data_IF_510816845896
#
_entry.id   IF_510816845896
#
_cell.length_a   1.000
_cell.length_b   1.000
_cell.length_c   1.000
_cell.angle_alpha   90.00
_cell.angle_beta   90.00
_cell.angle_gamma   90.00
#
_symmetry.space_group_name_H-M   'P 1'
#
loop_
_entity.id
_entity.type
_entity.pdbx_description
1 polymer ?
#
# COMPACT_ATOMS: atom_id res chain seq x y z
N UNK A 1 -0.19 42.91 5.15
CA UNK A 1 0.84 42.50 4.08
C UNK A 1 0.63 40.81 4.13
N UNK A 2 -0.11 40.22 3.40
CA UNK A 2 -0.23 38.94 3.31
C UNK A 2 1.67 38.17 3.69
N UNK A 3 1.44 36.97 4.20
CA UNK A 3 3.09 36.28 4.31
C UNK A 3 4.03 36.10 2.91
N UNK A 4 4.94 36.41 2.61
CA UNK A 4 5.29 36.18 1.25
C UNK A 4 5.68 34.56 1.33
N UNK A 5 5.73 34.19 -0.21
CA UNK A 5 5.78 33.29 -1.03
C UNK A 5 6.61 31.50 0.08
N UNK A 6 6.49 30.40 0.11
CA UNK A 6 6.97 29.69 0.66
C UNK A 6 8.50 30.05 0.77
N UNK A 7 8.85 29.92 2.08
CA UNK A 7 10.52 30.36 2.24
C UNK A 7 11.05 28.72 1.87
N UNK A 8 11.76 28.73 0.94
CA UNK A 8 12.69 28.12 0.46
C UNK A 8 13.65 27.13 1.22
N UNK A 9 14.36 28.22 2.40
CA UNK A 9 14.89 27.36 3.42
C UNK A 9 14.48 26.79 4.56
N UNK A 10 12.80 27.24 4.68
CA UNK A 10 12.05 26.54 5.49
C UNK A 10 11.78 25.07 4.92
N UNK A 11 11.45 25.18 3.86
CA UNK A 11 10.92 23.87 3.16
C UNK A 11 12.05 23.09 2.58
N UNK A 12 13.48 23.78 2.53
CA UNK A 12 14.47 22.21 2.66
C UNK A 12 14.85 21.98 4.16
N UNK A 13 14.23 22.65 5.23
CA UNK A 13 14.71 22.02 6.66
C UNK A 13 13.46 21.39 6.87
N UNK A 14 11.98 21.15 6.27
CA UNK A 14 11.26 20.01 6.17
C UNK A 14 11.38 18.84 5.55
N UNK A 15 11.88 19.27 4.52
CA UNK A 15 12.84 18.01 3.46
C UNK A 15 13.59 17.38 4.46
N UNK A 16 14.46 17.63 4.73
CA UNK A 16 15.62 17.23 5.83
C UNK A 16 15.37 16.55 6.79
N UNK A 17 14.30 16.90 7.72
CA UNK A 17 13.12 16.36 8.43
C UNK A 17 12.65 15.44 8.09
N UNK A 18 11.91 15.03 7.03
CA UNK A 18 11.10 13.82 6.93
C UNK A 18 11.80 12.71 5.95
N UNK A 19 12.98 13.49 5.44
CA UNK A 19 14.63 12.52 4.60
C UNK A 19 15.37 12.41 5.35
N UNK A 20 14.66 11.15 6.64
CA UNK A 20 15.76 10.85 7.20
C UNK A 20 15.31 9.28 7.07
N UNK A 21 17.20 8.48 6.93
CA UNK A 21 17.07 7.33 7.11
C UNK A 21 16.69 6.59 8.20
N UNK A 22 15.50 6.11 8.45
CA UNK A 22 15.27 6.00 10.18
C UNK A 22 14.99 3.82 9.58
N UNK A 23 15.43 3.22 10.84
CA UNK A 23 15.57 1.69 10.79
C UNK A 23 14.04 0.89 10.71
N UNK A 24 13.95 0.45 9.63
CA UNK A 24 12.52 -0.34 10.00
C UNK A 24 13.14 -1.70 10.30
N UNK A 25 12.63 -1.79 11.43
CA UNK A 25 12.22 -2.67 12.57
C UNK A 25 11.26 -3.59 12.17
N UNK A 26 10.81 -4.89 11.03
CA UNK A 26 10.03 -5.19 11.02
C UNK A 26 9.05 -6.14 12.52
N UNK A 27 8.21 -6.19 12.67
CA UNK A 27 7.80 -7.38 13.75
C UNK A 27 8.43 -8.24 13.95
N UNK A 28 8.79 -9.16 15.34
CA UNK A 28 9.32 -9.99 15.82
C UNK A 28 9.05 -11.55 15.12
N UNK A 29 7.55 -11.41 14.58
CA UNK A 29 6.88 -12.63 14.36
C UNK A 29 7.32 -12.72 13.29
N UNK A 30 7.19 -11.59 12.03
CA UNK A 30 7.21 -11.43 10.62
C UNK A 30 8.51 -12.23 10.62
N UNK A 31 9.52 -11.79 11.15
CA UNK A 31 11.18 -12.10 11.02
C UNK A 31 10.76 -14.21 11.11
N UNK A 32 10.39 -14.14 12.35
CA UNK A 32 10.14 -15.69 12.68
C UNK A 32 9.13 -16.44 11.19
N UNK A 33 8.59 -16.03 10.93
CA UNK A 33 7.48 -16.62 9.99
C UNK A 33 8.58 -16.59 8.71
N UNK A 34 9.14 -15.50 8.15
CA UNK A 34 9.87 -15.99 6.74
C UNK A 34 10.95 -16.30 7.27
N UNK A 35 11.78 -16.46 8.36
CA UNK A 35 13.01 -17.42 8.60
C UNK A 35 12.21 -19.00 8.52
N UNK A 36 11.22 -19.58 9.01
CA UNK A 36 10.53 -20.55 8.96
C UNK A 36 10.16 -21.27 7.60
N UNK A 37 10.08 -20.12 6.37
CA UNK A 37 10.19 -20.84 5.28
C UNK A 37 11.29 -19.95 4.44
N UNK A 38 12.18 -19.94 4.87
CA UNK A 38 13.82 -19.41 4.10
C UNK A 38 13.79 -20.81 2.90
N UNK A 39 13.91 -20.36 1.82
CA UNK A 39 14.42 -21.20 0.36
C UNK A 39 16.67 -21.01 0.52
N UNK A 40 16.43 -21.88 0.07
CA UNK A 40 18.15 -22.27 -0.27
C UNK A 40 19.03 -21.61 -0.90
N UNK A 41 18.38 -20.58 -1.50
CA UNK A 41 18.77 -19.19 -2.49
C UNK A 41 18.69 -18.28 -2.15
N UNK A 42 19.21 -16.80 -2.31
CA UNK A 42 18.82 -15.45 -2.58
C UNK A 42 17.91 -15.72 -3.70
N UNK A 43 16.50 -15.16 -3.34
CA UNK A 43 15.49 -14.59 -4.71
C UNK A 43 15.84 -13.85 -5.36
N UNK A 44 16.79 -13.00 -5.15
CA UNK A 44 17.53 -11.89 -6.07
C UNK A 44 18.48 -11.81 -6.96
N UNK A 45 19.77 -13.06 -6.45
CA UNK A 45 20.89 -12.62 -6.97
C UNK A 45 20.84 -14.64 -7.24
N UNK A 46 20.09 -15.94 -7.02
CA UNK A 46 20.44 -16.68 -6.83
C UNK A 46 21.25 -17.64 -6.11
N UNK A 47 22.21 -16.90 -5.60
CA UNK A 47 23.31 -17.26 -4.86
C UNK A 47 22.97 -17.77 -3.26
N UNK A 48 23.43 -18.87 -3.18
CA UNK A 48 23.23 -19.87 -1.90
C UNK A 48 23.17 -19.06 -0.57
N UNK A 49 22.65 -19.39 0.34
CA UNK A 49 22.36 -18.74 1.99
C UNK A 49 23.61 -19.29 2.45
N UNK A 50 24.68 -18.22 3.44
CA UNK A 50 25.42 -18.83 4.30
C UNK A 50 25.28 -18.41 5.78
N UNK A 51 24.57 -19.53 6.45
CA UNK A 51 23.67 -19.55 7.92
C UNK A 51 25.28 -19.25 8.92
N UNK A 52 26.38 -20.24 8.51
CA UNK A 52 27.71 -19.89 9.33
C UNK A 52 28.18 -18.94 9.57
N UNK A 53 28.36 -17.64 8.83
CA UNK A 53 28.46 -16.42 8.56
C UNK A 53 27.18 -15.09 9.04
N UNK A 54 26.85 -15.27 10.42
CA UNK A 54 25.45 -14.20 10.92
C UNK A 54 25.97 -12.92 9.63
N UNK A 55 27.08 -12.69 10.38
CA UNK A 55 27.57 -10.63 9.14
C UNK A 55 28.16 -10.97 7.83
N UNK A 56 28.14 -11.99 7.34
CA UNK A 56 28.46 -12.25 5.81
C UNK A 56 27.68 -11.62 4.75
N UNK A 57 28.01 -11.67 3.37
CA UNK A 57 27.28 -11.00 2.34
C UNK A 57 26.09 -11.96 2.17
N UNK A 58 26.25 -13.27 2.39
CA UNK A 58 25.44 -14.04 1.77
C UNK A 58 24.24 -14.19 2.75
N UNK A 59 24.47 -14.07 4.34
CA UNK A 59 23.76 -13.66 5.13
C UNK A 59 22.18 -13.67 4.59
N UNK A 60 20.92 -14.82 5.08
CA UNK A 60 19.37 -13.98 4.68
C UNK A 60 19.45 -13.00 5.74
N UNK A 61 18.91 -12.02 5.16
CA UNK A 61 18.12 -10.28 6.18
C UNK A 61 16.90 -10.73 5.09
N UNK A 62 15.67 -10.29 6.82
CA UNK A 62 14.12 -9.62 6.08
C UNK A 62 14.47 -8.36 5.90
N UNK A 63 13.93 -8.18 4.00
CA UNK A 63 13.79 -6.84 3.48
C UNK A 63 12.46 -6.79 3.21
N UNK A 64 11.56 -5.26 2.63
CA UNK A 64 10.69 -4.78 2.38
C UNK A 64 10.62 -5.09 0.78
N UNK A 65 9.50 -5.26 0.48
CA UNK A 65 9.27 -5.02 -0.92
C UNK A 65 9.10 -3.56 -1.23
N UNK A 66 8.17 -2.90 -0.54
CA UNK A 66 8.44 -1.44 -0.84
C UNK A 66 9.04 -0.76 -0.03
N UNK A 67 9.60 0.31 0.36
CA UNK A 67 10.44 0.78 1.83
C UNK A 67 9.21 1.56 2.55
N UNK A 68 9.16 1.74 3.58
CA UNK A 68 7.94 3.13 4.24
C UNK A 68 8.51 4.23 3.68
N UNK A 69 9.22 4.84 3.52
CA UNK A 69 9.41 5.74 2.65
C UNK A 69 8.89 6.21 1.81
N UNK A 70 8.38 4.95 0.93
CA UNK A 70 8.13 5.07 -0.58
C UNK A 70 6.23 4.51 -0.50
N UNK A 71 6.06 4.75 1.22
CA UNK A 71 4.69 4.36 1.19
C UNK A 71 3.94 3.18 1.56
N UNK A 72 5.22 2.24 1.54
CA UNK A 72 4.57 0.82 1.93
C UNK A 72 4.56 0.34 3.47
N UNK A 73 3.72 -0.55 3.60
CA UNK A 73 2.74 -0.92 4.77
C UNK A 73 4.14 -1.96 5.86
N UNK A 74 3.46 -1.76 7.02
CA UNK A 74 4.74 -2.17 7.94
C UNK A 74 3.94 -3.83 8.16
N UNK A 75 3.22 -4.14 6.80
CA UNK A 75 2.78 -6.13 7.18
C UNK A 75 3.41 -6.54 6.70
N UNK A 76 3.44 -7.97 7.46
CA UNK A 76 4.40 -9.12 7.13
C UNK A 76 3.93 -9.37 5.34
N UNK A 77 3.16 -8.78 4.78
CA UNK A 77 3.13 -9.02 3.09
C UNK A 77 3.98 -8.08 2.21
N UNK A 78 4.02 -7.29 2.70
CA UNK A 78 5.53 -6.35 2.39
C UNK A 78 6.56 -6.86 3.02
N UNK A 79 6.74 -8.27 3.32
CA UNK A 79 8.44 -8.38 3.24
C UNK A 79 8.87 -9.95 3.36
N UNK A 80 9.90 -10.28 2.63
CA UNK A 80 10.47 -11.08 1.88
C UNK A 80 11.83 -11.13 2.16
N UNK A 81 12.77 -12.60 2.46
CA UNK A 81 14.10 -12.70 2.36
C UNK A 81 15.07 -12.72 1.55
N UNK A 82 16.10 -12.02 1.70
CA UNK A 82 17.60 -11.93 0.77
C UNK A 82 18.82 -11.72 1.22
N UNK A 83 19.98 -12.13 0.34
CA UNK A 83 21.05 -11.78 0.98
C UNK A 83 21.03 -10.98 1.75
N UNK A 84 22.03 -10.21 2.29
CA UNK A 84 22.60 -9.13 3.09
C UNK A 84 22.99 -8.33 2.13
N UNK A 85 23.69 -8.50 0.74
CA UNK A 85 24.45 -8.10 -0.13
C UNK A 85 23.47 -7.56 -1.09
N UNK A 86 22.59 -8.27 -1.76
CA UNK A 86 21.53 -7.78 -2.08
C UNK A 86 20.99 -6.63 -1.94
N UNK A 87 20.31 -6.57 -0.50
CA UNK A 87 19.58 -5.71 0.43
C UNK A 87 20.11 -4.54 0.50
N UNK A 88 21.93 -4.46 0.77
CA UNK A 88 22.60 -3.16 0.92
C UNK A 88 22.99 -2.72 -0.59
N UNK A 89 22.99 -3.18 -1.62
CA UNK A 89 22.56 -3.04 -2.72
C UNK A 89 21.50 -2.20 -3.39
N UNK A 90 20.36 -2.78 -3.18
CA UNK A 90 18.80 -2.33 -3.25
C UNK A 90 18.76 -1.04 -2.19
N UNK A 91 19.22 -0.53 -1.08
CA UNK A 91 19.06 -0.26 -0.18
C UNK A 91 17.22 -0.24 -0.20
N UNK A 92 17.00 1.59 -0.02
CA UNK A 92 15.24 1.60 -0.02
C UNK A 92 14.57 1.61 -1.42
N UNK A 93 15.25 1.55 -2.51
CA UNK A 93 14.72 1.34 -3.76
C UNK A 93 13.50 0.39 -4.00
N UNK A 94 12.48 0.48 -5.38
CA UNK A 94 11.59 -0.33 -5.08
C UNK A 94 12.00 -1.42 -5.74
N UNK A 95 11.52 -2.13 -5.67
CA UNK A 95 12.03 -3.57 -6.22
C UNK A 95 11.87 -4.14 -7.26
N UNK A 96 10.65 -3.24 -8.07
CA UNK A 96 10.48 -3.16 -9.39
C UNK A 96 11.27 -2.89 -9.97
N UNK A 97 12.54 -2.13 -10.01
CA UNK A 97 13.60 -1.22 -10.36
C UNK A 97 14.87 -2.03 -10.45
N UNK A 98 14.77 -3.04 -9.94
CA UNK A 98 15.99 -4.52 -10.38
C UNK A 98 15.42 -4.81 -11.27
N UNK A 99 16.60 -5.16 -12.37
CA UNK A 99 16.78 -5.44 -14.13
C UNK A 99 15.69 -6.64 -14.41
N UNK A 100 15.50 -8.00 -13.10
CA UNK A 100 15.30 -9.32 -13.23
C UNK A 100 14.41 -9.46 -12.05
N UNK A 101 13.23 -9.33 -12.13
CA UNK A 101 12.46 -9.43 -10.99
C UNK A 101 11.53 -11.21 -10.81
N UNK A 102 11.96 -11.50 -10.22
CA UNK A 102 10.72 -12.91 -9.87
C UNK A 102 9.51 -12.73 -10.13
N UNK A 103 8.52 -13.49 -11.10
CA UNK A 103 6.91 -13.29 -11.04
C UNK A 103 6.60 -13.23 -9.36
N UNK A 104 6.90 -14.34 -8.70
CA UNK A 104 6.35 -14.28 -7.30
C UNK A 104 6.30 -13.32 -6.46
N UNK A 105 7.53 -12.64 -6.71
CA UNK A 105 7.77 -10.94 -5.84
C UNK A 105 7.47 -9.78 -7.06
N UNK A 106 6.96 -10.38 -7.89
CA UNK A 106 6.45 -9.10 -8.58
C UNK A 106 5.04 -9.18 -8.59
N UNK A 107 4.37 -10.16 -8.27
CA UNK A 107 2.93 -10.45 -7.99
C UNK A 107 2.87 -9.93 -6.76
N UNK A 108 3.78 -10.43 -5.87
CA UNK A 108 3.59 -9.92 -3.97
C UNK A 108 3.66 -8.26 -3.74
N UNK A 109 4.49 -7.72 -4.86
CA UNK A 109 5.19 -5.77 -4.68
C UNK A 109 3.70 -5.45 -5.36
N UNK A 110 2.94 -6.12 -6.22
CA UNK A 110 1.78 -5.35 -7.09
C UNK A 110 0.89 -5.66 -5.76
N UNK A 111 0.91 -6.55 -4.88
CA UNK A 111 -0.39 -6.75 -4.03
C UNK A 111 -0.10 -5.71 -3.13
N UNK A 112 1.08 -5.64 -2.42
CA UNK A 112 1.44 -4.48 -1.20
C UNK A 112 0.88 -3.42 -1.74
N UNK A 113 1.46 -3.26 -2.95
CA UNK A 113 1.30 -1.52 -3.47
C UNK A 113 -0.70 -1.19 -3.21
N UNK A 114 -1.45 -1.71 -3.63
CA UNK A 114 -3.00 -2.05 -3.30
C UNK A 114 -3.10 -1.72 -1.41
N UNK A 115 -2.32 -2.19 -0.90
CA UNK A 115 -2.53 -2.13 0.68
C UNK A 115 -1.40 -0.77 1.27
N UNK A 116 -0.41 0.03 0.13
CA UNK A 116 0.36 0.89 0.48
C UNK A 116 -0.14 2.43 0.23
N UNK A 117 0.25 3.31 0.77
CA UNK A 117 -0.27 4.42 0.33
C UNK A 117 -0.55 5.38 -0.66
N UNK A 118 -1.45 5.43 -1.55
CA UNK A 118 -1.57 6.01 -2.77
C UNK A 118 -2.58 6.77 -2.77
N UNK A 119 -2.48 7.80 -3.63
CA UNK A 119 -2.96 9.05 -4.02
C UNK A 119 -4.22 8.73 -4.80
N UNK A 120 -5.11 9.18 -4.91
CA UNK A 120 -6.40 9.73 -5.90
C UNK A 120 -6.54 8.93 -6.91
N UNK A 121 -7.39 8.68 -7.51
CA UNK A 121 -7.52 8.52 -8.79
C UNK A 121 -8.50 9.66 -9.49
N UNK A 122 -8.23 10.35 -10.71
CA UNK A 122 -9.30 11.09 -11.24
C UNK A 122 -10.18 9.77 -11.89
N UNK A 123 -10.96 9.70 -11.09
CA UNK A 123 -11.79 8.91 -11.60
C UNK A 123 -13.51 9.07 -10.81
N UNK A 124 -14.65 8.89 -11.57
CA UNK A 124 -15.96 8.81 -11.08
C UNK A 124 -16.17 7.94 -10.00
N UNK A 125 -16.86 9.14 -8.75
CA UNK A 125 -17.00 7.77 -7.07
C UNK A 125 -17.87 6.52 -7.62
N UNK A 126 -18.98 6.65 -8.86
CA UNK A 126 -19.49 5.65 -9.56
C UNK A 126 -18.85 4.85 -10.10
N UNK A 127 -17.27 4.89 -10.58
CA UNK A 127 -16.60 3.78 -11.37
C UNK A 127 -16.68 2.41 -10.56
N UNK A 128 -16.96 1.59 -11.02
CA UNK A 128 -16.59 -0.28 -10.51
C UNK A 128 -15.57 -0.22 -9.84
N UNK A 129 -15.47 -1.28 -9.10
CA UNK A 129 -14.42 -1.31 -7.99
C UNK A 129 -13.27 -2.15 -9.46
N UNK A 130 -13.58 -3.13 -9.65
CA UNK A 130 -12.90 -3.56 -11.09
C UNK A 130 -11.73 -2.70 -12.12
N UNK A 131 -12.68 -1.51 -12.24
CA UNK A 131 -12.29 -0.52 -13.02
C UNK A 131 -11.42 0.38 -12.51
N UNK A 132 -11.70 0.92 -11.37
CA UNK A 132 -10.84 1.64 -10.02
C UNK A 132 -9.26 0.77 -10.05
N UNK A 133 -9.50 -0.38 -9.73
CA UNK A 133 -7.95 -1.61 -9.32
C UNK A 133 -7.24 -1.45 -10.65
N UNK A 134 -7.92 -1.35 -11.57
CA UNK A 134 -7.18 -1.67 -12.98
C UNK A 134 -6.61 -0.20 -13.18
N UNK A 135 -6.93 0.69 -12.87
CA UNK A 135 -6.14 2.23 -13.43
C UNK A 135 -5.07 2.34 -12.63
N UNK A 136 -5.43 1.55 -11.07
CA UNK A 136 -4.37 2.01 -9.95
C UNK A 136 -3.03 0.94 -10.61
N UNK A 137 -3.51 -0.22 -10.94
CA UNK A 137 -2.24 -1.08 -11.78
C UNK A 137 -1.86 -1.13 -12.77
N UNK A 138 -1.94 0.17 -13.66
CA UNK A 138 -1.61 0.77 -14.40
C UNK A 138 -0.56 1.82 -14.00
N UNK A 139 -0.51 2.68 -12.31
CA UNK A 139 0.10 3.23 -12.48
C UNK A 139 1.54 2.76 -11.66
N UNK A 140 0.72 1.42 -11.21
CA UNK A 140 1.54 0.36 -10.50
C UNK A 140 3.11 -0.32 -11.34
N UNK A 141 2.80 -0.27 -12.73
CA UNK A 141 3.92 -0.87 -13.79
C UNK A 141 5.02 0.15 -13.86
N UNK A 142 5.07 1.18 -12.82
CA UNK A 142 6.45 2.06 -13.16
C UNK A 142 7.00 1.72 -10.91
N UNK A 143 8.26 1.36 -11.05
CA UNK A 143 9.10 1.55 -9.86
C UNK A 143 8.50 2.79 -9.37
N UNK A 144 8.41 2.74 -7.64
CA UNK A 144 7.76 3.91 -6.46
C UNK A 144 9.21 4.87 -6.04
N UNK A 145 8.93 5.90 -6.51
CA UNK A 145 9.66 7.36 -6.25
C UNK A 145 9.24 7.65 -5.25
N UNK A 146 9.83 8.62 -4.57
CA UNK A 146 9.00 10.00 -4.01
C UNK A 146 9.61 11.61 -3.89
N UNK A 147 8.94 12.36 -4.03
CA UNK A 147 8.97 14.12 -4.30
C UNK A 147 8.63 14.32 -2.63
N UNK A 148 8.56 15.64 -2.17
CA UNK A 148 7.93 16.75 -1.24
C UNK A 148 7.30 17.62 -1.85
N UNK A 149 6.47 18.06 -1.77
CA UNK A 149 5.44 19.38 -2.52
C UNK A 149 5.21 20.34 -1.61
N UNK A 150 5.01 21.55 -1.90
CA UNK A 150 4.32 22.11 -0.78
C UNK A 150 3.78 23.34 -1.42
N UNK A 151 2.46 24.01 -1.76
CA UNK A 151 1.65 24.91 -2.24
C UNK A 151 1.22 25.68 -0.96
N UNK A 152 0.72 27.02 -1.52
CA UNK A 152 0.39 27.80 -0.88
C UNK A 152 -0.76 28.62 -1.18
N UNK A 153 -1.19 29.71 -0.33
CA UNK A 153 -2.43 29.57 -0.61
C UNK A 153 -2.70 30.68 -1.78
N UNK A 154 -1.29 31.48 -2.37
CA UNK A 154 -1.42 32.20 -3.35
C UNK A 154 -1.19 31.36 -4.79
N UNK A 155 -1.21 30.38 -4.95
CA UNK A 155 -1.15 28.87 -5.96
C UNK A 155 0.54 28.67 -6.20
N UNK A 156 1.16 29.90 -5.94
CA UNK A 156 2.75 29.05 -6.21
C UNK A 156 3.38 28.15 -5.36
N UNK A 157 3.83 26.84 -5.76
CA UNK A 157 4.31 25.59 -5.27
C UNK A 157 5.63 25.56 -5.60
N UNK A 158 6.65 24.97 -4.72
CA UNK A 158 7.76 24.02 -4.57
C UNK A 158 7.87 22.35 -4.35
N UNK A 159 8.28 22.01 -5.06
CA UNK A 159 8.67 20.69 -5.57
C UNK A 159 10.28 20.54 -5.16
N UNK A 160 10.17 18.97 -3.53
CA UNK A 160 11.66 18.79 -3.60
C UNK A 160 11.88 17.25 -3.95
N UNK A 161 12.76 17.18 -4.86
CA UNK A 161 13.36 16.05 -5.32
C UNK A 161 14.98 15.16 -4.89
N UNK A 162 14.58 14.65 -3.72
CA UNK A 162 15.38 13.80 -2.82
C UNK A 162 15.90 12.63 -3.68
N UNK A 163 17.25 12.63 -3.76
CA UNK A 163 17.95 11.45 -4.31
C UNK A 163 17.65 10.02 -3.12
N UNK A 164 17.48 10.24 -2.17
CA UNK A 164 17.52 9.26 -0.70
C UNK A 164 16.75 7.95 -0.79
N UNK A 165 15.53 8.40 -1.58
CA UNK A 165 14.89 7.18 -1.69
C UNK A 165 13.87 7.17 -2.95
N UNK A 166 13.68 5.95 -3.82
CA UNK A 166 13.45 5.61 -5.35
C UNK A 166 14.98 4.93 -6.42
N UNK A 167 14.56 4.47 -6.93
CA UNK A 167 15.65 4.51 -7.73
C UNK A 167 16.36 5.82 -9.09
N UNK A 168 17.37 5.82 -9.40
CA UNK A 168 18.04 6.68 -10.44
C UNK A 168 17.17 6.96 -11.39
N UNK A 169 15.90 6.21 -12.43
CA UNK A 169 15.22 6.51 -13.55
C UNK A 169 14.24 7.34 -12.94
N UNK A 170 13.20 6.61 -12.15
CA UNK A 170 12.41 7.15 -11.65
C UNK A 170 12.54 8.83 -10.72
N UNK A 171 13.60 8.55 -10.08
CA UNK A 171 14.35 9.77 -9.59
C UNK A 171 14.25 11.34 -10.78
N UNK A 172 15.32 10.44 -11.54
CA UNK A 172 15.22 11.22 -12.90
C UNK A 172 14.02 11.87 -13.54
N UNK A 173 13.48 11.18 -13.55
CA UNK A 173 11.71 11.47 -14.01
C UNK A 173 10.93 12.12 -13.54
N UNK A 174 10.96 12.49 -12.17
CA UNK A 174 10.73 13.30 -11.53
C UNK A 174 11.41 14.92 -11.29
N UNK A 175 12.89 14.95 -11.30
CA UNK A 175 13.93 16.03 -11.88
C UNK A 175 13.42 16.50 -13.36
N UNK A 176 12.98 15.98 -14.24
CA UNK A 176 12.98 16.23 -15.63
C UNK A 176 11.50 16.69 -15.97
N UNK A 177 10.41 16.07 -14.82
CA UNK A 177 8.98 16.69 -14.83
C UNK A 177 8.99 18.21 -14.00
N UNK A 178 9.46 17.73 -13.08
CA UNK A 178 9.91 19.42 -12.40
C UNK A 178 10.31 20.73 -12.99
N UNK A 179 11.92 20.13 -13.68
CA UNK A 179 12.50 21.13 -14.20
C UNK A 179 11.70 21.72 -15.40
N UNK A 180 10.89 20.72 -16.61
CA UNK A 180 10.15 21.57 -17.16
C UNK A 180 8.47 22.27 -16.84
N UNK A 181 8.60 22.08 -15.66
CA UNK A 181 7.12 22.90 -15.15
C UNK A 181 7.80 24.53 -14.14
N UNK A 182 8.80 24.18 -13.61
CA UNK A 182 9.17 25.06 -13.36
C UNK A 182 10.96 25.55 -13.16
N UNK A 183 11.52 26.61 -12.11
CA UNK A 183 12.90 26.89 -12.47
C UNK A 183 13.50 26.28 -10.68
N UNK A 184 14.53 26.22 -11.40
CA UNK A 184 15.51 25.26 -10.09
C UNK A 184 15.95 26.69 -9.27
N UNK A 185 15.43 26.16 -8.01
CA UNK A 185 15.62 27.63 -6.90
C UNK A 185 16.52 27.15 -5.69
N UNK A 186 16.72 25.89 -5.64
CA UNK A 186 18.10 24.60 -4.92
C UNK A 186 18.39 23.40 -5.24
N UNK A 187 19.66 23.56 -5.59
CA UNK A 187 20.54 22.44 -5.48
C UNK A 187 21.23 22.40 -5.02
N UNK A 188 21.84 20.88 -4.51
CA UNK A 188 23.09 20.34 -3.91
C UNK A 188 23.22 18.85 -4.42
N UNK A 189 23.91 17.74 -3.88
CA UNK A 189 24.46 16.88 -3.83
C UNK A 189 22.65 15.66 -4.07
N UNK A 190 22.18 16.13 -3.23
CA UNK A 190 21.09 15.03 -2.92
C UNK A 190 19.55 16.08 -3.07
N UNK A 191 19.83 16.83 -3.13
CA UNK A 191 18.34 17.69 -3.31
C UNK A 191 18.07 18.48 -4.72
N UNK A 192 17.03 18.53 -4.97
CA UNK A 192 16.78 19.65 -6.21
C UNK A 192 15.21 20.38 -5.75
N UNK A 193 15.44 21.27 -5.61
CA UNK A 193 13.92 22.05 -5.23
C UNK A 193 13.85 23.48 -6.47
N UNK A 194 12.59 23.11 -6.86
CA UNK A 194 11.71 23.64 -8.07
C UNK A 194 10.59 24.53 -7.37
N UNK A 195 10.77 25.53 -7.86
CA UNK A 195 9.79 26.86 -7.63
C UNK A 195 8.88 26.89 -8.90
N UNK A 196 7.22 26.44 -9.02
CA UNK A 196 6.66 26.25 -10.13
C UNK A 196 5.41 27.08 -9.65
N UNK A 197 4.52 27.54 -10.42
CA UNK A 197 3.23 28.32 -10.97
C UNK A 197 2.21 27.98 -10.76
N UNK A 198 1.31 28.35 -10.17
CA UNK A 198 -0.20 27.73 -9.91
C UNK A 198 -0.50 26.58 -10.47
N UNK A 199 -0.63 26.88 -12.06
CA UNK A 199 -1.43 25.85 -13.11
C UNK A 199 -0.49 24.89 -13.17
N UNK A 200 1.04 24.96 -13.76
CA UNK A 200 1.93 24.23 -13.82
C UNK A 200 2.09 23.14 -12.86
N UNK A 201 1.89 23.74 -11.05
CA UNK A 201 2.55 22.89 -9.81
C UNK A 201 1.15 22.13 -9.79
N UNK A 202 -0.06 22.29 -10.46
CA UNK A 202 -1.55 21.48 -10.28
C UNK A 202 -1.02 20.08 -11.25
N UNK A 203 -0.99 20.48 -12.54
CA UNK A 203 -0.21 19.25 -13.35
C UNK A 203 0.75 18.86 -13.15
N UNK A 204 1.69 19.37 -12.64
CA UNK A 204 2.72 18.52 -12.28
C UNK A 204 2.58 17.77 -11.35
N UNK A 205 2.56 18.05 -9.98
CA UNK A 205 1.37 17.33 -9.12
C UNK A 205 1.44 15.66 -9.53
N UNK A 206 0.25 15.96 -10.26
CA UNK A 206 -0.39 14.66 -10.67
C UNK A 206 0.28 13.80 -12.09
N UNK A 207 1.17 14.50 -12.53
CA UNK A 207 2.07 13.92 -13.72
C UNK A 207 3.15 12.85 -12.85
N UNK A 208 3.40 13.53 -11.82
CA UNK A 208 4.31 12.68 -11.06
C UNK A 208 3.89 11.81 -10.33
N UNK A 209 2.57 11.83 -10.02
CA UNK A 209 1.47 10.93 -9.32
C UNK A 209 1.44 9.54 -10.16
N UNK A 210 0.95 9.95 -11.53
CA UNK A 210 0.77 9.20 -12.60
C UNK A 210 1.82 8.14 -12.90
N UNK A 211 3.26 8.88 -13.10
CA UNK A 211 3.99 8.61 -13.13
C UNK A 211 5.12 7.17 -11.42
N UNK A 212 3.82 6.85 -10.70
CA UNK A 212 3.82 6.38 -9.63
C UNK A 212 4.86 7.05 -8.29
N UNK A 213 5.25 8.19 -8.70
CA UNK A 213 5.56 8.91 -7.18
C UNK A 213 4.68 9.42 -6.44
N UNK A 214 5.59 8.84 -4.79
CA UNK A 214 4.72 9.36 -3.54
C UNK A 214 5.10 10.72 -3.51
N UNK A 215 3.33 11.94 -3.83
CA UNK A 215 4.10 13.32 -3.70
C UNK A 215 3.64 13.13 -1.73
N UNK A 216 4.87 13.59 -0.97
CA UNK A 216 4.85 14.23 0.47
C UNK A 216 4.39 15.47 0.66
N UNK A 217 3.04 15.82 1.22
CA UNK A 217 2.94 16.94 1.14
C UNK A 217 3.73 17.78 2.27
N UNK A 218 3.91 18.72 2.31
CA UNK A 218 5.08 19.62 3.67
C UNK A 218 4.02 20.57 3.88
N UNK A 219 3.44 21.63 2.69
CA UNK A 219 1.65 22.68 2.79
C UNK A 219 1.33 22.05 1.73
N UNK A 220 0.18 22.38 1.72
CA UNK A 220 -1.20 22.12 1.00
C UNK A 220 -2.36 23.28 1.36
N UNK A 221 -2.81 24.08 0.56
CA UNK A 221 -4.13 24.65 0.73
C UNK A 221 -4.91 24.17 1.08
N UNK A 222 -5.64 24.58 2.69
CA UNK A 222 -6.19 23.58 3.40
C UNK A 222 -8.23 23.39 2.89
N UNK A 223 -8.39 24.57 1.82
CA UNK A 223 -10.01 24.55 1.27
C UNK A 223 -9.22 24.04 -0.47
N UNK A 224 -9.53 23.30 -0.73
CA UNK A 224 -9.27 22.83 -2.31
C UNK A 224 -10.19 22.81 -3.16
N UNK A 225 -9.78 23.83 -4.28
CA UNK A 225 -10.84 24.45 -4.88
C UNK A 225 -11.22 23.41 -6.48
N UNK A 226 -10.73 22.19 -6.32
CA UNK A 226 -10.99 20.93 -7.38
C UNK A 226 -10.12 19.83 -6.61
N UNK A 227 -10.64 19.14 -7.71
CA UNK A 227 -9.96 17.93 -7.83
C UNK A 227 -8.40 17.98 -7.71
N UNK A 228 -7.71 18.56 -8.65
CA UNK A 228 -6.15 19.19 -9.20
C UNK A 228 -5.48 19.57 -7.93
N UNK A 229 -6.10 20.53 -6.31
CA UNK A 229 -5.78 20.70 -5.22
C UNK A 229 -5.86 19.63 -4.21
N UNK A 230 -6.14 18.09 -4.86
CA UNK A 230 -6.01 17.04 -4.11
C UNK A 230 -4.77 15.99 -3.56
N UNK A 231 -4.01 16.91 -4.57
CA UNK A 231 -3.16 15.97 -5.02
C UNK A 231 -2.35 15.38 -3.88
N UNK A 232 -2.36 15.97 -2.17
CA UNK A 232 -1.69 15.64 -1.01
C UNK A 232 -2.42 14.57 -0.33
N UNK A 233 -3.79 13.89 -1.00
CA UNK A 233 -4.85 12.86 -0.33
C UNK A 233 -4.04 11.92 -0.34
N UNK A 234 -3.94 10.87 0.27
CA UNK A 234 -3.65 9.48 0.38
C UNK A 234 -4.07 8.76 1.15
N UNK A 235 -4.22 7.93 0.30
CA UNK A 235 -5.10 6.14 1.76
C UNK A 235 -4.22 4.60 1.88
N UNK A 236 -4.27 4.01 2.59
CA UNK A 236 -3.68 2.92 2.04
C UNK A 236 -4.74 1.84 2.03
N UNK A 237 -6.14 2.46 1.69
CA UNK A 237 -7.14 2.14 1.51
C UNK A 237 -8.14 1.95 -0.13
N UNK A 238 -7.62 1.48 -0.81
CA UNK A 238 -8.73 1.41 -2.36
C UNK A 238 -10.16 2.00 -2.21
N UNK A 239 -10.59 1.61 -1.07
CA UNK A 239 -11.70 2.08 -0.73
C UNK A 239 -12.01 3.35 -0.45
N UNK A 240 -10.98 3.47 0.58
CA UNK A 240 -11.44 5.09 0.87
C UNK A 240 -10.42 6.39 -0.60
N UNK A 241 -10.08 5.38 -1.46
CA UNK A 241 -9.42 6.77 -2.67
C UNK A 241 -10.87 6.97 -2.94
N UNK A 242 -11.65 6.10 -2.96
CA UNK A 242 -12.96 5.62 -3.97
C UNK A 242 -14.47 6.71 -3.37
N UNK A 243 -13.86 6.82 -2.17
CA UNK A 243 -15.42 7.34 -1.29
C UNK A 243 -15.30 8.39 -0.30
N UNK A 244 -14.47 9.34 -0.60
CA UNK A 244 -14.11 10.18 -0.71
C UNK A 244 -13.39 11.31 -1.29
N UNK A 245 -13.80 11.70 -2.27
CA UNK A 245 -13.40 12.75 -2.84
C UNK A 245 -14.19 14.34 -2.44
N UNK A 246 -13.16 14.69 -1.74
CA UNK A 246 -13.18 16.40 -1.52
C UNK A 246 -14.60 17.19 -1.91
N UNK A 247 -15.49 17.73 -0.77
CA UNK A 247 -16.53 18.15 -0.67
C UNK A 247 -17.00 19.09 -1.08
N UNK A 248 -17.05 19.27 -2.79
CA UNK A 248 -17.18 20.01 -3.60
C UNK A 248 -18.94 19.30 -4.13
N UNK A 249 -20.28 19.97 -3.54
CA UNK A 249 -21.20 19.91 -3.47
C UNK A 249 -21.68 19.00 -5.07
N UNK A 250 -22.08 17.72 -4.45
CA UNK A 250 -23.06 17.53 -5.67
C UNK A 250 -24.66 17.41 -4.63
N UNK A 251 -26.07 17.58 -5.28
CA UNK A 251 -27.11 17.58 -4.93
C UNK A 251 -27.43 16.29 -4.92
N UNK A 252 -27.61 15.60 -3.66
CA UNK A 252 -27.99 14.57 -3.81
C UNK A 252 -29.86 14.44 -4.72
N UNK A 253 -29.78 13.42 -6.04
CA UNK A 253 -31.13 13.12 -6.55
C UNK A 253 -31.37 11.77 -6.18
N UNK A 254 -32.40 11.73 -5.41
CA UNK A 254 -32.91 10.10 -5.38
C UNK A 254 -32.06 9.26 -3.85
N UNK A 255 -32.76 9.89 -2.77
CA UNK A 255 -33.21 8.74 -1.83
C UNK A 255 -34.40 8.29 -2.57
N UNK A 256 -34.37 6.94 -3.02
CA UNK A 256 -34.98 5.69 -3.50
C UNK A 256 -34.97 4.63 -2.61
N UNK A 257 -35.61 4.46 -1.68
CA UNK A 257 -36.17 3.45 -1.29
C UNK A 257 -36.26 1.95 -1.81
N UNK A 258 -35.36 1.72 -1.07
CA UNK A 258 -35.56 0.19 -1.85
C UNK A 258 -35.55 -0.94 -0.22
N UNK A 259 -36.35 -1.01 0.56
CA UNK A 259 -36.53 -1.63 1.62
C UNK A 259 -37.01 -3.31 1.05
N UNK A 260 -36.69 -3.92 0.37
CA UNK A 260 -36.51 -4.99 0.22
C UNK A 260 -36.56 -6.04 1.62
N UNK A 261 -37.75 -6.01 2.20
CA UNK A 261 -38.09 -7.36 2.76
C UNK A 261 -37.17 -8.48 2.87
N UNK A 262 -35.84 -8.77 3.28
CA UNK A 262 -35.48 -10.06 3.44
C UNK A 262 -36.86 -10.90 4.25
N UNK A 263 -37.03 -12.08 3.61
CA UNK A 263 -37.23 -13.39 4.39
C UNK A 263 -36.70 -13.83 5.27
N UNK A 264 -37.19 -13.75 6.62
CA UNK A 264 -36.13 -14.39 7.12
C UNK A 264 -36.20 -16.01 7.00
N UNK A 265 -35.57 -16.56 6.10
CA UNK A 265 -35.57 -18.25 6.35
C UNK A 265 -34.42 -18.28 7.15
N UNK A 266 -34.26 -19.42 7.86
CA UNK A 266 -33.18 -20.05 9.58
C UNK A 266 -31.97 -19.96 8.13
N UNK A 267 -31.07 -19.23 8.53
CA UNK A 267 -29.47 -19.61 8.15
C UNK A 267 -28.80 -20.68 8.22
N UNK A 268 -28.52 -21.00 7.57
CA UNK A 268 -27.94 -22.14 7.42
C UNK A 268 -26.08 -21.74 8.08
N UNK A 269 -25.72 -23.43 8.70
CA UNK A 269 -24.58 -23.25 8.94
C UNK A 269 -23.10 -22.19 8.36
N UNK A 270 -23.44 -22.38 6.79
CA UNK A 270 -22.43 -21.93 5.62
C UNK A 270 -22.63 -20.37 5.67
N UNK A 271 -23.93 -19.58 5.76
CA UNK A 271 -23.91 -18.59 5.74
C UNK A 271 -23.88 -17.66 6.97
N UNK A 272 -24.03 -18.27 7.90
CA UNK A 272 -23.45 -17.96 9.26
C UNK A 272 -21.52 -17.13 8.98
N UNK A 273 -21.15 -18.79 8.87
CA UNK A 273 -19.71 -18.67 8.14
C UNK A 273 -19.20 -17.54 7.84
N UNK A 274 -20.24 -17.62 6.20
CA UNK A 274 -19.85 -16.70 5.47
C UNK A 274 -19.86 -14.99 5.86
N UNK A 275 -20.93 -14.92 6.29
CA UNK A 275 -20.84 -13.83 7.47
C UNK A 275 -19.95 -13.29 8.60
N UNK A 276 -19.59 -14.40 9.16
CA UNK A 276 -18.37 -13.89 10.10
C UNK A 276 -16.84 -13.73 9.43
N UNK A 277 -17.00 -14.48 8.55
CA UNK A 277 -15.77 -14.65 7.87
C UNK A 277 -15.58 -12.69 6.58
N UNK A 278 -17.16 -12.27 6.56
CA UNK A 278 -16.46 -10.68 6.34
C UNK A 278 -16.42 -9.72 7.25
N UNK A 279 -17.04 -9.83 8.52
CA UNK A 279 -16.83 -9.47 9.72
C UNK A 279 -15.42 -9.21 9.77
N UNK A 280 -14.88 -10.46 10.04
CA UNK A 280 -13.72 -11.24 10.39
C UNK A 280 -12.82 -10.38 9.40
N UNK A 281 -12.57 -10.00 8.20
CA UNK A 281 -11.95 -9.53 7.23
C UNK A 281 -11.95 -8.08 7.30
N UNK A 282 -13.16 -7.40 7.55
CA UNK A 282 -13.19 -6.13 7.30
C UNK A 282 -12.53 -5.60 8.74
N UNK A 283 -12.30 -6.53 9.90
CA UNK A 283 -11.76 -6.12 10.78
C UNK A 283 -10.42 -6.24 10.93
N UNK A 284 -9.55 -7.30 10.25
CA UNK A 284 -8.41 -7.12 9.68
C UNK A 284 -8.11 -6.03 8.68
N UNK A 285 -8.70 -5.65 8.00
CA UNK A 285 -8.30 -4.70 6.49
C UNK A 285 -8.38 -3.03 7.45
N UNK A 286 -9.44 -2.90 8.93
CA UNK A 286 -9.19 -1.73 9.51
C UNK A 286 -8.08 -1.50 10.35
N UNK A 287 -7.59 -2.56 11.40
CA UNK A 287 -6.61 -2.64 11.50
C UNK A 287 -5.07 -2.36 10.67
N UNK A 288 -5.32 -3.42 9.57
CA UNK A 288 -3.87 -3.32 8.24
C UNK A 288 -3.69 -1.35 8.17
N UNK A 289 -5.60 -1.06 8.22
CA UNK A 289 -5.48 0.49 7.61
C UNK A 289 -4.52 1.46 8.98
N UNK A 290 -5.52 1.22 10.14
CA UNK A 290 -4.78 2.21 11.50
C UNK A 290 -3.40 1.73 11.57
N UNK A 291 -2.86 0.82 11.60
CA UNK A 291 -1.89 0.43 11.66
C UNK A 291 -0.97 0.90 10.14
N UNK A 292 -1.05 1.07 9.36
CA UNK A 292 -0.56 1.94 8.51
C UNK A 292 -0.57 3.73 8.21
N UNK A 293 -2.00 3.99 8.71
CA UNK A 293 -1.66 5.42 9.15
C UNK A 293 -1.35 5.68 10.27
N UNK A 294 -0.88 5.12 10.83
CA UNK A 294 0.12 5.25 12.22
C UNK A 294 1.54 5.41 11.88
N UNK A 295 1.86 4.65 10.52
CA UNK A 295 3.07 4.54 10.55
C UNK A 295 3.13 5.74 9.02
N UNK A 296 2.29 6.17 8.59
CA UNK A 296 2.25 7.11 7.60
C UNK A 296 2.80 8.45 8.25
N UNK A 297 1.87 8.56 9.80
CA UNK A 297 2.11 9.34 10.37
C UNK A 297 3.96 9.89 11.11
N UNK A 298 4.32 8.29 10.95
CA UNK A 298 5.98 8.12 11.58
C UNK A 298 6.39 8.60 10.01
N UNK A 299 6.45 8.28 9.28
CA UNK A 299 7.37 8.39 8.19
C UNK A 299 7.03 9.13 7.39
N UNK A 300 5.70 9.95 6.81
CA UNK A 300 5.38 10.26 5.94
C UNK A 300 4.68 11.83 6.61
N UNK A 301 4.39 12.16 7.73
CA UNK A 301 3.84 13.19 8.72
C UNK A 301 5.01 13.67 9.34
N UNK A 302 6.02 12.70 9.55
CA UNK A 302 7.47 13.34 10.84
C UNK A 302 7.08 13.18 11.88
N UNK A 303 6.03 12.62 12.60
CA UNK A 303 5.80 12.89 13.73
C UNK A 303 6.12 11.13 14.74
N UNK A 304 6.98 11.37 15.83
CA UNK A 304 7.67 10.67 16.49
C UNK A 304 6.11 9.80 17.32
N UNK A 305 5.85 8.89 16.90
CA UNK A 305 4.89 7.60 17.50
C UNK A 305 5.38 6.81 18.45
N UNK A 306 4.23 7.13 19.65
CA UNK A 306 4.51 6.20 20.83
C UNK A 306 4.85 4.76 20.55
N UNK A 307 6.04 4.25 20.29
CA UNK A 307 5.96 2.52 20.23
C UNK A 307 5.52 1.38 20.30
N UNK A 308 4.81 1.95 21.60
CA UNK A 308 3.87 1.21 22.42
C UNK A 308 2.80 0.41 22.27
N UNK A 309 2.00 1.28 21.18
CA UNK A 309 0.77 0.95 20.59
C UNK A 309 0.61 0.43 19.23
N UNK A 310 1.93 -0.28 18.82
CA UNK A 310 2.75 -0.51 17.43
C UNK A 310 2.05 -2.00 17.49
N UNK A 311 2.83 -2.80 18.71
CA UNK A 311 2.63 -4.04 19.12
C UNK A 311 1.68 -4.71 19.56
N UNK A 312 0.63 -3.90 20.34
CA UNK A 312 -0.56 -4.32 20.67
C UNK A 312 -1.63 -4.31 19.14
N UNK A 313 -1.30 -2.88 17.92
CA UNK A 313 -2.54 -3.18 16.93
C UNK A 313 -1.99 -4.48 16.36
N UNK A 314 -0.19 -4.38 16.53
CA UNK A 314 0.34 -5.39 15.57
C UNK A 314 -0.38 -7.37 16.07
N UNK A 315 0.11 -7.79 17.39
CA UNK A 315 -1.45 -8.94 17.70
C UNK A 315 -2.38 -8.97 17.60
N UNK A 316 -3.29 -8.12 17.54
CA UNK A 316 -4.17 -7.71 17.44
C UNK A 316 -4.75 -7.86 15.51
N UNK A 317 -4.07 -7.34 14.98
CA UNK A 317 -4.30 -7.98 12.91
C UNK A 317 -3.80 -9.51 13.38
N UNK A 318 -2.77 -10.05 14.03
CA UNK A 318 -2.06 -11.01 13.74
C UNK A 318 -3.69 -12.25 13.60
N UNK A 319 -4.23 -11.68 15.31
CA UNK A 319 -5.15 -12.43 15.77
C UNK A 319 -5.92 -12.43 14.82
N UNK A 320 -6.50 -11.37 14.15
CA UNK A 320 -7.85 -11.20 12.86
C UNK A 320 -7.39 -12.15 11.82
N UNK A 321 -6.54 -11.61 11.38
CA UNK A 321 -5.82 -12.59 9.99
C UNK A 321 -5.79 -14.20 10.22
N UNK A 322 -5.37 -14.49 11.53
CA UNK A 322 -5.52 -16.18 12.00
C UNK A 322 -6.92 -16.62 11.54
N UNK A 323 -8.00 -15.69 12.48
CA UNK A 323 -9.55 -15.93 12.58
C UNK A 323 -10.22 -15.87 11.14
N UNK A 324 -9.36 -15.01 10.48
CA UNK A 324 -9.95 -15.16 8.78
C UNK A 324 -9.13 -16.41 7.90
N UNK A 325 -8.49 -16.89 8.15
CA UNK A 325 -7.57 -18.05 7.81
C UNK A 325 -8.17 -19.37 8.44
N UNK A 326 -8.96 -19.31 9.50
CA UNK A 326 -9.56 -20.41 10.02
C UNK A 326 -11.19 -20.54 9.58
N UNK A 327 -11.59 -19.54 9.49
CA UNK A 327 -12.90 -19.33 9.06
C UNK A 327 -12.66 -19.80 7.30
N UNK A 328 -11.93 -19.34 6.74
CA UNK A 328 -11.83 -20.00 5.14
C UNK A 328 -11.48 -21.37 5.10
N UNK A 329 -11.00 -21.95 6.00
CA UNK A 329 -10.57 -23.25 6.36
C UNK A 329 -12.06 -24.19 6.11
N UNK A 330 -12.66 -23.23 6.89
CA UNK A 330 -13.78 -23.97 8.02
C UNK A 330 -14.91 -23.76 6.34
N UNK A 331 -14.77 -23.03 5.63
CA UNK A 331 -15.75 -22.70 4.33
C UNK A 331 -15.02 -23.83 3.37
N UNK A 332 -13.63 -23.73 2.92
CA UNK A 332 -13.22 -24.87 1.97
C UNK A 332 -14.01 -26.23 2.52
N UNK A 333 -13.37 -26.40 3.86
CA UNK A 333 -13.95 -28.18 4.18
C UNK A 333 -15.27 -27.95 4.31
N UNK A 334 -16.41 -27.28 4.19
CA UNK A 334 -17.59 -27.53 4.43
C UNK A 334 -17.91 -27.71 2.86
N UNK A 335 -17.16 -26.79 1.34
CA UNK A 335 -17.94 -27.37 0.05
C UNK A 335 -17.17 -28.54 -0.19
N UNK A 336 -16.23 -29.00 0.57
CA UNK A 336 -15.39 -30.37 -0.01
C UNK A 336 -15.73 -31.33 0.42
N UNK A 337 -17.46 -31.37 1.84
CA UNK A 337 -17.35 -32.37 2.21
C UNK A 337 -18.62 -33.04 1.73
N UNK A 338 -18.16 -34.50 1.40
CA UNK A 338 -19.10 -35.51 0.92
C UNK A 338 -20.45 -35.06 0.82
N UNK A 339 -21.09 -35.19 -0.12
CA UNK A 339 -22.62 -35.11 0.00
C UNK A 339 -23.07 -36.77 0.98
N UNK A 340 -23.45 -36.41 2.28
CA UNK A 340 -24.16 -37.84 3.01
C UNK A 340 -25.14 -38.08 2.69
N UNK A 341 -26.23 -37.20 1.85
CA UNK A 341 -27.80 -37.87 1.22
C UNK A 341 -27.43 -39.04 0.08
N UNK A 342 -26.01 -39.66 -0.07
CA UNK A 342 -26.41 -40.77 -1.26
C UNK A 342 -25.81 -42.07 -0.84
N UNK A 343 -27.16 -42.45 0.30
CA UNK A 343 -26.91 -43.58 1.09
C UNK A 343 -26.96 -44.56 -0.43
N UNK A 344 -26.10 -45.64 -0.45
CA UNK A 344 -26.95 -46.94 -1.48
C UNK A 344 -28.08 -47.48 -1.35
N UNK A 345 -28.96 -47.30 -2.71
CA UNK A 345 -30.26 -48.06 -2.37
C UNK A 345 -29.95 -49.30 -1.89
N UNK A 346 -30.43 -50.32 -1.31
CA UNK A 346 -30.19 -51.76 -0.85
C UNK A 346 -30.62 -52.50 -2.34
N UNK A 347 -29.78 -53.40 -2.65
CA UNK A 347 -30.37 -54.08 -3.78
C UNK A 347 -30.96 -55.06 -2.88
N UNK A 348 -32.69 -54.83 -3.86
CA UNK A 348 -33.78 -55.84 -3.49
C UNK A 348 -32.80 -57.27 -3.68
N UNK A 349 -32.85 -58.51 -2.89
CA UNK A 349 -32.77 -59.41 -2.87
C UNK A 349 -34.20 -60.06 -3.51
N UNK A 350 -33.65 -60.45 -4.83
CA UNK A 350 -34.81 -61.21 -5.30
C UNK A 350 -34.98 -62.78 -4.69
N UNK A 351 -36.19 -63.07 -4.48
CA UNK A 351 -36.74 -64.06 -3.80
C UNK A 351 -36.43 -65.63 -5.00
N UNK A 352 -36.35 -66.52 -4.71
CA UNK A 352 -35.92 -68.09 -5.23
C UNK A 352 -37.58 -67.96 -5.71
N UNK A 353 -37.67 -68.60 -7.06
CA UNK A 353 -38.92 -69.50 -7.33
C UNK A 353 -38.37 -70.83 -6.71
N UNK A 354 -39.85 -71.71 -6.34
CA UNK A 354 -39.73 -73.19 -5.85
C UNK A 354 -40.71 -73.63 -6.86
N UNK A 355 -40.67 -74.68 -7.33
CA UNK A 355 -41.41 -75.34 -8.31
C UNK A 355 -42.83 -75.86 -8.02
#
# INVERSE_FOLDING_TARGET
MPPSAIDVPAFIAAIAAYDRLRHVALPGFVRRRLHAHLGQVCPLCAQPYDLSQPRGPAFPVVATLLHPALGGPASPDNAFTCCRSCQQQRAAVDLLALGVLPDPLRAQRAAVLLASHNHLLPLSPTTRPADFLRALARRHQWPRSRVFAAQHADGHGVIGVSSRFGDTQSTGLARLLSRRAGDIVHQDHRLTVHHVEDEAFRTLAWDLIDANTLVVALAHPAQPRDFLDCWWITSASPSALRLRQVGITVPDPAKLQSATKSHRFTAGARERLQAELRVARRQADGLRQAINDQYKTHWLDGLEGGIQDEQHQLDRLVAAETRVAELHRQLKAQRDAPDRRRTPRPVKRHRPSSP
#
